data_IF_917243899662
#
_entry.id   IF_917243899662
#
_cell.length_a   1.000
_cell.length_b   1.000
_cell.length_c   1.000
_cell.angle_alpha   90.00
_cell.angle_beta   90.00
_cell.angle_gamma   90.00
#
_symmetry.space_group_name_H-M   'P 1'
#
loop_
_entity.id
_entity.type
_entity.pdbx_description
1 polymer ?
#
# COMPACT_ATOMS: atom_id res chain seq x y z
N UNK A 1 -24.87 22.75 1.70
CA UNK A 1 -24.29 22.49 0.16
C UNK A 1 -23.49 23.94 0.36
N UNK A 2 -21.76 23.33 -0.33
CA UNK A 2 -20.96 24.56 -0.38
C UNK A 2 -21.60 25.19 -1.31
N UNK A 3 -20.87 26.59 -1.25
CA UNK A 3 -21.87 27.98 -2.26
C UNK A 3 -21.30 27.26 -3.98
N UNK A 4 -21.97 27.65 -4.32
CA UNK A 4 -21.59 27.44 -6.09
C UNK A 4 -20.56 28.53 -6.38
N UNK A 5 -19.30 27.57 -7.17
CA UNK A 5 -18.25 28.77 -7.22
C UNK A 5 -18.50 30.02 -8.21
N UNK A 6 -18.42 31.22 -7.78
CA UNK A 6 -18.32 31.90 -8.58
C UNK A 6 -17.69 31.87 -9.88
N UNK A 7 -18.52 32.25 -11.15
CA UNK A 7 -17.94 32.47 -12.53
C UNK A 7 -16.48 33.29 -12.59
N UNK A 8 -15.72 32.53 -13.52
CA UNK A 8 -13.88 33.81 -13.57
C UNK A 8 -14.11 34.69 -14.36
N UNK A 9 -13.78 35.60 -14.10
CA UNK A 9 -13.71 36.84 -14.99
C UNK A 9 -12.99 36.88 -16.20
N UNK A 10 -13.00 37.29 -17.16
CA UNK A 10 -12.12 37.01 -18.41
C UNK A 10 -10.97 37.42 -18.30
N UNK A 11 -10.50 38.32 -16.70
CA UNK A 11 -9.37 38.61 -17.19
C UNK A 11 -8.61 37.58 -16.00
N UNK A 12 -9.05 36.85 -14.95
CA UNK A 12 -8.71 35.87 -14.59
C UNK A 12 -8.29 34.26 -15.54
N UNK A 13 -9.45 34.28 -16.33
CA UNK A 13 -9.40 32.91 -17.31
C UNK A 13 -8.14 33.32 -17.80
N UNK A 14 -7.93 34.68 -18.33
CA UNK A 14 -6.57 34.96 -19.36
C UNK A 14 -5.25 35.09 -18.31
N UNK A 15 -5.56 35.04 -17.43
CA UNK A 15 -4.28 35.05 -16.02
C UNK A 15 -4.23 33.55 -15.89
N UNK A 16 -5.15 32.77 -16.02
CA UNK A 16 -4.96 31.16 -15.91
C UNK A 16 -4.58 30.42 -17.16
N UNK A 17 -4.65 30.73 -18.29
CA UNK A 17 -3.93 30.74 -19.95
C UNK A 17 -2.54 30.83 -19.66
N UNK A 18 -2.05 32.31 -18.95
CA UNK A 18 -0.96 32.51 -19.77
C UNK A 18 0.06 32.08 -18.29
N UNK A 19 -0.30 31.93 -17.70
CA UNK A 19 0.40 31.36 -16.31
C UNK A 19 0.53 30.12 -16.17
N UNK A 20 -0.42 29.02 -16.85
CA UNK A 20 0.22 27.68 -17.68
C UNK A 20 1.01 27.80 -18.33
N UNK A 21 1.84 29.01 -19.01
CA UNK A 21 2.64 28.85 -19.91
C UNK A 21 4.28 28.34 -19.20
N UNK A 22 4.22 29.60 -18.78
CA UNK A 22 5.68 29.57 -18.23
C UNK A 22 5.75 29.25 -16.44
N UNK A 23 4.40 29.30 -15.92
CA UNK A 23 4.36 29.42 -14.12
C UNK A 23 5.19 30.46 -13.86
N UNK A 24 5.05 31.48 -14.40
CA UNK A 24 5.31 33.12 -14.32
C UNK A 24 4.05 34.02 -13.58
N UNK A 25 4.22 33.71 -12.30
CA UNK A 25 3.09 34.77 -11.70
C UNK A 25 2.66 36.32 -11.84
N UNK A 26 4.03 37.00 -12.18
CA UNK A 26 4.07 38.40 -12.40
C UNK A 26 3.95 38.57 -13.67
N UNK A 27 4.15 37.74 -14.84
CA UNK A 27 4.72 38.06 -16.27
C UNK A 27 3.04 37.83 -16.83
N UNK A 28 2.34 36.39 -16.12
CA UNK A 28 1.28 36.16 -16.43
C UNK A 28 0.13 37.10 -16.07
N UNK A 29 0.11 37.62 -15.13
CA UNK A 29 -0.80 38.94 -14.44
C UNK A 29 -0.31 39.92 -15.71
N UNK A 30 0.83 40.80 -15.88
CA UNK A 30 0.70 41.56 -16.93
C UNK A 30 0.47 41.44 -18.44
N UNK A 31 0.50 39.99 -18.78
CA UNK A 31 -0.01 39.75 -20.28
C UNK A 31 -1.00 39.68 -19.87
N UNK A 32 -1.77 39.06 -19.36
CA UNK A 32 -3.35 38.80 -19.17
C UNK A 32 -4.16 40.09 -18.84
N UNK A 33 -3.40 41.46 -18.65
CA UNK A 33 -3.61 42.83 -18.77
C UNK A 33 -4.13 43.37 -17.40
N UNK A 34 -3.59 43.05 -16.21
CA UNK A 34 -4.28 43.67 -14.70
C UNK A 34 -3.07 45.15 -14.95
N UNK A 35 -4.12 46.04 -14.52
CA UNK A 35 -3.23 47.25 -14.67
C UNK A 35 -2.47 47.66 -13.05
N UNK A 36 -1.26 48.29 -13.18
CA UNK A 36 0.11 48.30 -12.41
C UNK A 36 0.55 49.20 -12.57
N UNK A 37 1.21 49.75 -11.61
CA UNK A 37 2.03 51.21 -11.11
C UNK A 37 3.54 50.92 -11.09
N UNK A 38 3.64 49.81 -10.57
CA UNK A 38 4.84 48.98 -10.52
C UNK A 38 4.24 47.17 -10.17
N UNK A 39 5.74 46.91 -10.23
CA UNK A 39 5.59 44.80 -9.90
C UNK A 39 5.45 44.86 -8.46
N UNK A 40 5.28 45.40 -7.45
CA UNK A 40 4.92 45.16 -6.48
C UNK A 40 3.29 45.73 -6.55
N UNK A 41 2.55 45.79 -7.51
CA UNK A 41 1.24 46.01 -7.54
C UNK A 41 0.91 44.36 -8.09
N UNK A 42 2.20 44.05 -9.25
CA UNK A 42 1.29 42.96 -10.23
C UNK A 42 1.92 41.77 -8.87
N UNK A 43 3.02 41.63 -8.33
CA UNK A 43 3.02 40.85 -6.93
C UNK A 43 1.95 39.96 -6.24
N UNK A 44 1.34 41.03 -5.49
CA UNK A 44 0.16 41.58 -4.90
C UNK A 44 -1.25 40.80 -5.69
N UNK A 45 -1.10 41.67 -6.94
CA UNK A 45 -2.75 41.23 -7.58
C UNK A 45 -2.37 39.51 -7.73
N UNK A 46 -1.01 39.12 -8.54
CA UNK A 46 -1.27 37.44 -8.77
C UNK A 46 -1.55 36.76 -6.89
N UNK A 47 -0.48 37.04 -6.74
CA UNK A 47 -0.74 36.12 -5.00
C UNK A 47 -1.99 36.25 -4.56
N UNK A 48 -2.96 36.98 -4.66
CA UNK A 48 -4.17 37.17 -4.38
C UNK A 48 -5.03 36.54 -5.30
N UNK A 49 -5.16 36.29 -6.84
CA UNK A 49 -5.31 35.55 -7.81
C UNK A 49 -4.95 34.10 -7.54
N UNK A 50 -4.07 33.41 -7.50
CA UNK A 50 -3.12 32.38 -6.78
C UNK A 50 -4.04 31.64 -5.62
N UNK A 51 -4.70 33.02 -4.43
CA UNK A 51 -5.32 32.06 -3.35
C UNK A 51 -6.81 32.18 -3.61
N UNK A 52 -7.20 32.52 -4.63
CA UNK A 52 -8.32 32.27 -5.02
C UNK A 52 -8.81 30.78 -5.25
N UNK A 53 -9.56 30.00 -5.12
CA UNK A 53 -10.37 28.86 -5.03
C UNK A 53 -10.51 28.43 -6.89
N UNK A 54 -11.37 29.11 -7.25
CA UNK A 54 -11.53 29.32 -8.84
C UNK A 54 -10.89 29.17 -9.19
N UNK A 55 -9.72 30.01 -9.59
CA UNK A 55 -8.83 30.67 -10.16
C UNK A 55 -7.20 29.36 -10.18
N UNK A 56 -7.23 28.98 -8.81
CA UNK A 56 -6.67 27.48 -8.90
C UNK A 56 -7.03 26.34 -9.65
N UNK A 57 -8.56 26.25 -9.55
CA UNK A 57 -9.57 25.10 -10.00
C UNK A 57 -9.08 25.04 -11.62
N UNK A 58 -9.33 26.25 -12.15
CA UNK A 58 -8.96 26.59 -13.68
C UNK A 58 -7.48 26.71 -14.17
N UNK A 59 -6.15 26.80 -13.55
CA UNK A 59 -5.44 26.43 -13.81
C UNK A 59 -5.27 24.96 -13.68
N UNK A 60 -5.86 24.15 -13.17
CA UNK A 60 -5.59 22.92 -12.69
C UNK A 60 -6.34 21.93 -13.76
N UNK A 61 -7.15 22.47 -14.52
CA UNK A 61 -7.91 21.87 -15.43
C UNK A 61 -7.10 22.90 -16.87
N UNK A 62 -5.86 23.76 -16.85
CA UNK A 62 -5.65 24.48 -17.91
C UNK A 62 -4.48 23.11 -18.00
N UNK A 63 -3.77 23.12 -17.10
CA UNK A 63 -2.54 22.23 -17.29
C UNK A 63 -2.83 20.76 -17.22
N UNK A 64 -4.08 20.14 -17.43
CA UNK A 64 -4.52 19.49 -18.07
C UNK A 64 -5.04 18.92 -18.89
N UNK A 65 -5.11 19.91 -19.68
CA UNK A 65 -5.76 20.35 -21.30
C UNK A 65 -4.27 20.83 -22.37
N UNK A 66 -3.47 21.06 -21.66
CA UNK A 66 -2.15 21.51 -22.15
C UNK A 66 -1.09 21.09 -22.39
N UNK A 67 -1.04 19.82 -21.31
CA UNK A 67 0.16 19.02 -21.23
C UNK A 67 -0.39 17.57 -21.57
N UNK A 68 -0.48 17.18 -22.89
CA UNK A 68 -1.16 15.86 -23.10
C UNK A 68 0.46 14.99 -22.85
N UNK A 69 0.03 13.38 -22.17
CA UNK A 69 1.34 12.99 -22.22
C UNK A 69 2.19 12.27 -23.41
N UNK A 70 3.09 12.43 -23.13
CA UNK A 70 3.92 12.07 -24.65
C UNK A 70 3.84 10.13 -24.05
N UNK A 71 3.93 9.53 -25.18
CA UNK A 71 3.93 8.23 -25.19
C UNK A 71 5.02 7.64 -25.11
N UNK A 72 5.82 7.82 -24.67
CA UNK A 72 7.14 7.63 -23.62
C UNK A 72 6.62 7.74 -22.21
N UNK A 73 5.88 8.72 -22.13
CA UNK A 73 5.18 8.97 -20.74
C UNK A 73 4.32 7.54 -20.62
N UNK A 74 3.98 7.72 -21.59
CA UNK A 74 2.24 6.58 -21.45
C UNK A 74 2.99 5.14 -21.16
N UNK A 75 3.81 4.81 -22.07
CA UNK A 75 4.73 3.53 -21.54
C UNK A 75 5.27 3.45 -20.27
N UNK A 76 5.41 4.50 -19.86
CA UNK A 76 6.15 4.55 -17.89
C UNK A 76 5.05 4.07 -17.45
N UNK A 77 3.98 4.77 -17.39
CA UNK A 77 2.91 4.33 -16.86
C UNK A 77 1.89 2.46 -17.26
N UNK A 78 2.53 2.06 -18.33
CA UNK A 78 2.08 0.81 -18.55
C UNK A 78 3.18 -0.42 -17.88
N UNK A 79 4.23 0.13 -18.29
CA UNK A 79 5.39 -0.81 -17.39
C UNK A 79 5.21 -0.71 -15.79
N UNK A 80 4.92 0.43 -15.00
CA UNK A 80 4.61 0.53 -13.73
C UNK A 80 3.81 -0.24 -13.27
N UNK A 81 2.80 -0.37 -13.82
CA UNK A 81 1.58 -1.25 -13.78
C UNK A 81 1.11 -3.27 -14.64
N UNK A 82 1.91 -3.22 -15.31
CA UNK A 82 2.68 -4.41 -14.95
C UNK A 82 3.32 -5.23 -13.94
N UNK A 83 3.71 -4.89 -12.86
CA UNK A 83 3.81 -4.96 -11.01
C UNK A 83 5.26 -5.27 -11.77
N UNK A 84 5.82 -5.23 -10.26
CA UNK A 84 7.35 -5.79 -10.23
C UNK A 84 9.00 -4.88 -10.34
N UNK A 85 7.72 -3.54 -10.54
CA UNK A 85 9.02 -2.41 -10.98
C UNK A 85 9.27 -1.08 -9.99
N UNK A 86 10.02 -0.77 -9.48
CA UNK A 86 10.24 0.70 -8.86
C UNK A 86 9.50 2.28 -10.07
N UNK A 87 9.22 2.92 -9.36
CA UNK A 87 9.04 3.91 -10.34
C UNK A 87 10.74 4.41 -11.52
N UNK A 88 11.55 4.50 -10.85
CA UNK A 88 12.25 4.39 -11.83
C UNK A 88 12.80 3.48 -12.67
N UNK A 89 12.69 2.39 -12.55
CA UNK A 89 12.72 1.00 -12.96
C UNK A 89 11.35 1.28 -14.19
N UNK A 90 10.30 1.28 -14.04
CA UNK A 90 9.00 1.71 -14.72
C UNK A 90 9.61 3.08 -16.17
N UNK A 91 10.23 3.91 -15.21
CA UNK A 91 11.25 4.99 -16.35
C UNK A 91 11.65 4.78 -16.78
N UNK A 92 13.23 3.86 -16.84
CA UNK A 92 13.89 3.17 -17.59
C UNK A 92 13.80 1.85 -18.42
N UNK A 93 12.78 1.61 -18.47
CA UNK A 93 12.14 0.39 -19.54
C UNK A 93 11.33 1.22 -20.31
N UNK A 94 10.73 2.31 -19.88
CA UNK A 94 10.29 3.78 -21.18
C UNK A 94 10.75 3.75 -21.84
N UNK A 95 12.72 3.64 -21.66
CA UNK A 95 13.58 4.27 -22.63
C UNK A 95 14.82 5.45 -22.32
N UNK A 96 14.26 6.24 -21.18
CA UNK A 96 14.38 7.40 -20.71
C UNK A 96 16.30 6.74 -20.21
N UNK A 97 16.87 7.53 -20.33
CA UNK A 97 19.13 7.58 -19.96
C UNK A 97 18.88 8.47 -19.03
N UNK A 98 20.18 8.06 -18.45
CA UNK A 98 20.74 9.32 -17.59
C UNK A 98 21.51 8.15 -16.54
N UNK A 99 21.78 8.89 -15.43
CA UNK A 99 22.04 8.78 -14.31
C UNK A 99 21.59 8.25 -13.03
N UNK A 100 21.73 7.58 -12.01
CA UNK A 100 20.69 6.71 -11.40
C UNK A 100 19.84 7.91 -10.48
N UNK A 101 20.25 8.97 -10.13
CA UNK A 101 19.41 9.81 -9.24
C UNK A 101 18.95 10.87 -10.16
N UNK A 102 19.54 11.00 -11.32
CA UNK A 102 18.70 11.95 -12.29
C UNK A 102 17.60 11.57 -12.51
N UNK A 103 17.59 10.05 -12.71
CA UNK A 103 16.16 9.19 -12.95
C UNK A 103 15.50 9.28 -12.23
N UNK A 104 16.16 8.83 -10.88
CA UNK A 104 14.84 8.84 -9.77
C UNK A 104 14.50 9.99 -9.68
N UNK A 105 14.74 11.23 -10.10
CA UNK A 105 14.44 12.37 -9.63
C UNK A 105 13.29 12.95 -10.34
N UNK A 106 14.22 12.72 -12.14
CA UNK A 106 12.96 12.92 -13.16
C UNK A 106 11.29 11.66 -13.32
N UNK A 107 11.21 10.82 -12.86
CA UNK A 107 10.62 10.02 -12.40
C UNK A 107 9.65 10.11 -11.04
N UNK A 108 10.29 10.86 -10.25
CA UNK A 108 9.43 11.28 -8.92
C UNK A 108 8.64 11.88 -9.49
N UNK A 109 9.25 13.54 -10.03
CA UNK A 109 8.61 13.97 -10.64
C UNK A 109 7.35 14.10 -11.37
N UNK A 110 7.39 13.39 -12.78
CA UNK A 110 6.91 12.47 -13.43
C UNK A 110 5.08 12.27 -12.99
N UNK A 111 5.54 11.17 -11.69
CA UNK A 111 4.18 10.60 -11.03
C UNK A 111 3.89 11.20 -10.00
N UNK A 112 4.34 12.73 -10.01
CA UNK A 112 4.05 13.50 -8.91
C UNK A 112 2.79 14.16 -10.20
N UNK A 113 3.12 14.74 -11.22
CA UNK A 113 2.50 15.82 -11.95
C UNK A 113 1.03 14.87 -12.12
N UNK A 114 -0.19 16.01 -11.93
CA UNK A 114 -1.63 15.59 -11.79
C UNK A 114 -2.25 15.05 -13.13
N UNK A 115 -1.55 15.36 -14.08
CA UNK A 115 -2.23 14.86 -15.74
C UNK A 115 -1.53 13.52 -15.82
N UNK A 116 -0.41 12.96 -15.44
CA UNK A 116 0.11 11.56 -15.22
C UNK A 116 -0.77 10.66 -14.24
N UNK A 117 -1.06 11.10 -12.67
CA UNK A 117 -1.87 10.74 -11.79
C UNK A 117 -3.03 10.21 -12.53
N UNK A 118 -3.69 11.21 -13.18
CA UNK A 118 -5.24 10.90 -13.67
C UNK A 118 -4.99 9.30 -14.74
N UNK A 119 -4.25 9.71 -15.46
CA UNK A 119 -3.97 8.90 -16.87
C UNK A 119 -3.35 7.61 -15.88
N UNK A 120 -2.56 7.43 -14.94
CA UNK A 120 -2.47 6.24 -14.43
C UNK A 120 -3.51 5.33 -13.46
N UNK A 121 -4.44 6.40 -12.77
CA UNK A 121 -5.55 5.55 -12.46
C UNK A 121 -6.56 5.37 -13.88
N UNK A 122 -7.10 6.21 -14.75
CA UNK A 122 -7.94 5.76 -15.97
C UNK A 122 -7.30 4.58 -16.80
N UNK A 123 -5.90 3.77 -16.58
CA UNK A 123 -5.20 2.81 -17.22
C UNK A 123 -5.68 1.65 -16.19
N UNK A 124 -5.54 2.21 -14.76
CA UNK A 124 -6.04 1.03 -13.89
C UNK A 124 -7.61 0.32 -14.13
N UNK A 125 -8.76 1.96 -13.65
CA UNK A 125 -9.83 1.44 -14.18
C UNK A 125 -9.94 0.38 -15.42
N UNK A 126 -9.55 1.03 -16.78
CA UNK A 126 -9.53 0.00 -17.59
C UNK A 126 -8.57 -1.34 -17.64
N UNK A 127 -7.57 -1.32 -16.74
CA UNK A 127 -7.52 -3.05 -16.70
C UNK A 127 -8.37 -4.16 -15.65
N UNK A 128 -9.22 -2.93 -14.93
CA UNK A 128 -9.89 -3.36 -13.91
C UNK A 128 -11.14 -4.16 -14.62
N UNK A 129 -11.63 -3.30 -15.42
CA UNK A 129 -12.92 -3.65 -16.73
C UNK A 129 -12.47 -4.60 -16.98
N UNK A 130 -11.37 -4.49 -17.98
CA UNK A 130 -11.02 -5.66 -18.86
C UNK A 130 -10.89 -7.19 -17.94
N UNK A 131 -10.74 -7.56 -17.06
CA UNK A 131 -10.31 -8.55 -16.23
C UNK A 131 -11.50 -8.41 -15.49
N UNK A 132 -12.39 -7.54 -14.99
CA UNK A 132 -13.73 -8.11 -14.23
C UNK A 132 -12.69 -7.96 -12.55
N UNK A 133 -11.86 -7.74 -12.45
CA UNK A 133 -11.31 -7.44 -11.17
C UNK A 133 -11.46 -6.14 -10.58
N UNK A 134 -13.07 -6.34 -9.13
CA UNK A 134 -12.85 -5.22 -8.78
C UNK A 134 -12.15 -5.39 -7.39
N UNK A 135 -12.41 -4.06 -6.56
CA UNK A 135 -12.20 -4.46 -5.49
C UNK A 135 -12.44 -5.48 -4.33
N UNK A 136 -14.10 -5.75 -4.39
CA UNK A 136 -14.36 -6.59 -3.66
C UNK A 136 -13.99 -8.15 -4.11
N UNK A 137 -13.64 -8.38 -5.27
CA UNK A 137 -12.93 -9.52 -6.16
C UNK A 137 -11.81 -10.06 -5.19
N UNK A 138 -11.02 -9.01 -5.44
CA UNK A 138 -9.80 -9.37 -4.86
C UNK A 138 -9.64 -9.56 -3.43
N UNK A 139 -10.57 -8.06 -2.16
CA UNK A 139 -11.09 -9.06 -0.93
C UNK A 139 -11.28 -10.64 -0.81
N UNK A 140 -12.49 -10.54 -1.19
CA UNK A 140 -12.84 -12.17 -1.73
C UNK A 140 -11.90 -13.10 -1.65
N UNK A 141 -10.82 -12.39 -2.67
CA UNK A 141 -9.88 -13.79 -2.58
C UNK A 141 -8.54 -14.05 -1.94
N UNK A 142 -8.70 -12.62 -1.33
CA UNK A 142 -7.51 -12.60 -0.49
C UNK A 142 -7.92 -13.12 1.21
N UNK A 143 -9.38 -12.87 1.24
CA UNK A 143 -10.04 -13.64 2.67
C UNK A 143 -9.97 -15.36 2.39
N UNK A 144 -10.46 -15.61 1.20
CA UNK A 144 -10.48 -17.31 0.74
C UNK A 144 -9.00 -17.90 1.13
N UNK A 145 -7.52 -16.68 0.39
CA UNK A 145 -6.49 -17.70 0.72
C UNK A 145 -6.10 -17.19 2.15
N UNK A 146 -6.26 -16.47 3.03
CA UNK A 146 -6.44 -16.53 4.41
C UNK A 146 -7.11 -17.67 5.20
N UNK A 147 -7.91 -17.67 4.71
CA UNK A 147 -8.90 -18.75 5.49
C UNK A 147 -8.47 -20.34 5.08
N UNK A 148 -7.98 -20.56 3.89
CA UNK A 148 -7.12 -21.43 3.20
C UNK A 148 -5.80 -22.24 3.80
N UNK A 149 -5.48 -20.83 4.34
CA UNK A 149 -3.96 -21.15 5.34
C UNK A 149 -4.16 -21.11 6.62
N UNK A 150 -5.43 -21.25 6.88
CA UNK A 150 -5.64 -21.50 8.54
C UNK A 150 -6.31 -23.40 8.61
N UNK A 151 -6.16 -23.97 7.90
CA UNK A 151 -6.78 -25.37 6.78
C UNK A 151 -6.14 -26.40 8.09
N UNK A 152 -6.33 -27.11 9.23
CA UNK A 152 -5.99 -28.08 9.52
C UNK A 152 -6.19 -29.59 8.96
N UNK A 153 -4.64 -30.51 9.06
CA UNK A 153 -5.19 -31.79 8.15
C UNK A 153 -5.94 -32.29 8.23
N UNK A 154 -6.59 -32.35 9.77
CA UNK A 154 -7.90 -33.18 10.55
C UNK A 154 -9.02 -32.63 9.77
N UNK A 155 -8.96 -31.74 8.89
CA UNK A 155 -10.05 -31.30 8.31
C UNK A 155 -10.35 -31.73 6.69
N UNK A 156 -9.04 -32.25 6.16
CA UNK A 156 -9.15 -32.60 5.03
C UNK A 156 -8.70 -34.08 4.52
N UNK A 157 -8.47 -34.91 5.86
CA UNK A 157 -8.07 -36.03 5.88
C UNK A 157 -9.01 -36.59 7.34
N UNK A 158 -9.41 -37.59 7.55
CA UNK A 158 -9.38 -38.55 8.80
C UNK A 158 -7.80 -39.75 8.92
N UNK A 159 -7.62 -39.10 10.07
CA UNK A 159 -6.48 -39.97 10.52
C UNK A 159 -7.08 -41.22 11.41
N UNK A 160 -6.60 -42.03 11.00
CA UNK A 160 -7.13 -43.78 11.62
C UNK A 160 -6.78 -44.04 12.66
N UNK A 161 -6.98 -44.73 13.79
CA UNK A 161 -5.64 -45.69 15.19
C UNK A 161 -5.24 -46.09 14.60
N UNK A 162 -4.54 -46.62 13.21
CA UNK A 162 -3.79 -46.93 12.81
C UNK A 162 -2.07 -45.85 12.47
N UNK A 163 -2.37 -45.10 12.17
CA UNK A 163 -2.11 -43.67 11.26
C UNK A 163 -2.13 -44.20 10.31
N UNK A 164 -3.07 -44.73 10.08
CA UNK A 164 -3.68 -44.12 8.16
C UNK A 164 -3.72 -42.67 7.54
N UNK A 165 -3.91 -42.23 6.92
CA UNK A 165 -4.64 -41.23 6.17
C UNK A 165 -5.78 -41.08 4.95
N UNK A 166 -7.23 -41.45 5.13
CA UNK A 166 -7.71 -41.07 4.39
C UNK A 166 -8.44 -40.05 4.34
N UNK A 167 -8.71 -39.58 2.31
CA UNK A 167 -8.83 -38.29 2.36
C UNK A 167 -10.43 -38.19 2.26
N UNK A 168 -10.94 -36.80 2.48
CA UNK A 168 -12.10 -36.75 2.77
C UNK A 168 -12.19 -36.60 1.23
N UNK A 169 -13.75 -36.56 0.94
CA UNK A 169 -14.39 -36.23 -0.46
C UNK A 169 -13.89 -35.11 -0.96
N UNK A 170 -13.04 -34.31 -1.44
CA UNK A 170 -12.94 -33.00 -1.88
C UNK A 170 -13.65 -32.13 -2.48
N UNK A 171 -14.76 -33.03 -3.43
CA UNK A 171 -16.16 -32.33 -4.00
C UNK A 171 -16.86 -31.94 -2.94
N UNK A 172 -16.83 -32.31 -1.80
CA UNK A 172 -18.08 -31.76 -0.87
C UNK A 172 -17.53 -31.07 0.11
N UNK A 173 -16.05 -30.81 0.22
CA UNK A 173 -15.58 -29.76 1.16
C UNK A 173 -15.72 -28.42 0.51
N UNK A 174 -15.72 -27.55 1.86
CA UNK A 174 -15.59 -26.05 1.18
C UNK A 174 -14.17 -25.51 0.49
N UNK A 175 -14.16 -24.58 -0.73
CA UNK A 175 -12.74 -23.85 -1.57
C UNK A 175 -11.99 -23.98 -1.19
N UNK A 176 -12.32 -22.68 -0.04
CA UNK A 176 -11.12 -22.34 0.75
C UNK A 176 -10.07 -23.84 0.85
N UNK A 177 -10.81 -25.14 1.82
CA UNK A 177 -9.97 -25.93 2.38
C UNK A 177 -9.61 -26.66 1.12
N UNK A 178 -9.94 -26.51 -0.29
CA UNK A 178 -9.55 -27.24 -0.95
C UNK A 178 -8.05 -26.49 -1.50
N UNK A 179 -7.99 -25.76 -1.34
CA UNK A 179 -7.01 -24.29 -1.92
C UNK A 179 -6.56 -24.24 -0.81
N UNK A 180 -6.34 -24.74 0.44
CA UNK A 180 -5.19 -24.98 1.30
C UNK A 180 -4.09 -26.00 0.93
N UNK A 181 -4.86 -26.99 0.66
CA UNK A 181 -3.70 -28.06 -0.07
C UNK A 181 -2.86 -28.07 -1.28
N UNK A 182 -2.10 -27.71 -0.60
CA UNK A 182 -0.39 -27.00 -1.33
C UNK A 182 0.14 -28.51 -3.08
N UNK A 183 0.01 -29.93 -1.89
CA UNK A 183 0.79 -31.26 -2.78
C UNK A 183 -0.39 -32.41 -1.96
N UNK A 184 -0.54 -33.38 -2.61
CA UNK A 184 -0.94 -34.28 -2.90
C UNK A 184 -0.66 -35.64 -3.36
N UNK A 185 0.70 -36.62 -2.34
CA UNK A 185 1.59 -37.41 -3.00
C UNK A 185 1.13 -39.08 -2.41
N UNK A 186 0.36 -39.85 -3.74
CA UNK A 186 0.58 -41.56 -3.03
C UNK A 186 1.30 -41.76 -3.87
N UNK A 187 1.98 -42.50 -3.01
CA UNK A 187 3.30 -43.63 -3.02
C UNK A 187 2.57 -45.35 -2.67
N UNK A 188 2.84 -46.10 -3.77
CA UNK A 188 2.22 -47.22 -3.19
C UNK A 188 3.55 -48.44 -3.33
N UNK A 189 3.83 -48.80 -2.45
CA UNK A 189 5.27 -49.81 -1.84
C UNK A 189 4.71 -51.01 -1.59
N UNK A 190 5.33 -51.69 -1.79
CA UNK A 190 4.86 -53.47 -2.16
C UNK A 190 5.98 -54.02 -1.05
N UNK A 191 5.37 -54.53 0.10
CA UNK A 191 6.34 -55.68 1.10
C UNK A 191 7.26 -56.62 0.20
N UNK A 192 7.79 -57.39 0.72
CA UNK A 192 8.46 -58.58 0.30
C UNK A 192 8.09 -59.83 0.18
N UNK A 193 6.53 -59.80 1.38
CA UNK A 193 5.38 -60.88 1.09
C UNK A 193 4.36 -60.32 -0.37
N UNK A 194 4.23 -59.28 -1.03
CA UNK A 194 3.74 -58.66 -1.80
C UNK A 194 2.58 -57.90 -1.65
N UNK A 195 2.28 -57.33 -0.41
CA UNK A 195 1.43 -56.59 0.26
C UNK A 195 1.09 -55.19 0.01
N UNK A 196 1.06 -54.66 -0.83
CA UNK A 196 0.84 -53.12 -1.25
C UNK A 196 0.23 -52.15 -0.15
N UNK A 197 0.80 -51.76 0.22
CA UNK A 197 1.21 -50.62 1.40
C UNK A 197 0.78 -49.28 0.61
N UNK A 198 -0.10 -48.65 0.47
CA UNK A 198 -0.22 -47.22 0.14
C UNK A 198 -0.17 -46.13 1.13
N UNK A 199 1.00 -45.02 0.98
CA UNK A 199 1.42 -43.79 1.59
C UNK A 199 0.62 -42.23 0.62
N UNK A 200 0.21 -41.95 1.37
CA UNK A 200 -0.24 -40.63 1.54
C UNK A 200 0.26 -39.49 2.45
N UNK A 201 0.91 -38.30 1.15
CA UNK A 201 1.11 -37.41 1.99
C UNK A 201 1.03 -36.22 1.35
N UNK A 202 0.39 -35.60 2.27
CA UNK A 202 -0.42 -34.48 1.89
C UNK A 202 0.07 -33.30 2.45
N UNK A 203 0.45 -31.71 1.75
CA UNK A 203 1.42 -30.93 2.48
C UNK A 203 0.29 -29.52 2.24
N UNK A 204 -0.07 -28.74 2.91
CA UNK A 204 -0.92 -27.51 2.88
C UNK A 204 0.14 -26.55 2.83
N UNK A 205 -0.77 -25.42 2.59
CA UNK A 205 0.15 -24.19 2.50
C UNK A 205 0.29 -23.84 3.47
N UNK A 206 1.58 -23.38 3.64
CA UNK A 206 2.20 -22.51 4.74
C UNK A 206 0.99 -21.75 5.31
N UNK A 207 1.03 -20.84 6.86
CA UNK A 207 0.43 -19.57 6.80
C UNK A 207 1.01 -18.53 6.17
N UNK A 208 0.38 -17.72 5.09
CA UNK A 208 0.40 -16.63 4.71
C UNK A 208 0.09 -15.77 4.96
N UNK A 209 1.04 -14.70 6.46
CA UNK A 209 0.34 -13.54 6.62
C UNK A 209 0.56 -12.17 5.70
N UNK A 210 1.23 -12.43 4.80
CA UNK A 210 0.91 -11.44 3.63
C UNK A 210 -0.24 -11.04 2.84
N UNK A 211 -1.23 -12.50 2.90
CA UNK A 211 -2.41 -11.83 2.30
C UNK A 211 -3.50 -11.09 3.40
N UNK A 212 -3.18 -11.31 4.63
CA UNK A 212 -4.05 -11.19 5.98
C UNK A 212 -3.61 -9.39 6.47
N UNK A 213 -2.05 -9.34 6.11
CA UNK A 213 -1.62 -7.85 6.23
C UNK A 213 -1.90 -6.87 5.09
N UNK A 214 -2.27 -7.67 3.95
CA UNK A 214 -2.93 -6.74 2.90
C UNK A 214 -4.02 -6.60 3.24
N UNK A 215 -4.73 -6.91 3.87
CA UNK A 215 -6.09 -7.09 4.11
C UNK A 215 -6.09 -5.89 5.21
N UNK A 216 -5.42 -5.95 6.25
CA UNK A 216 -5.04 -5.66 7.67
C UNK A 216 -4.88 -3.97 7.07
N UNK A 217 -4.23 -3.57 6.19
CA UNK A 217 -3.81 -2.67 5.97
C UNK A 217 -4.29 -2.00 4.84
N UNK A 218 -5.33 -2.77 4.33
CA UNK A 218 -6.64 -1.97 3.18
C UNK A 218 -7.41 -1.80 4.32
N UNK A 219 -7.99 -1.97 5.34
CA UNK A 219 -9.16 -1.53 6.54
C UNK A 219 -8.51 -0.70 7.01
N UNK A 220 -6.82 -0.35 7.43
CA UNK A 220 -6.34 0.84 7.85
C UNK A 220 -6.47 0.42 9.35
N UNK A 221 -6.25 -0.99 9.85
CA UNK A 221 -5.80 -1.75 11.23
C UNK A 221 -4.17 -1.45 11.33
N UNK A 222 -3.32 -1.19 10.05
CA UNK A 222 -1.89 -1.35 10.58
C UNK A 222 -1.60 0.18 10.12
N UNK A 223 -2.11 1.19 9.65
CA UNK A 223 -1.98 2.43 9.99
C UNK A 223 -2.09 3.35 11.31
N UNK A 224 -2.77 2.84 11.99
CA UNK A 224 -3.51 3.41 12.94
C UNK A 224 -2.03 3.02 14.05
N UNK A 225 -1.54 1.87 14.28
CA UNK A 225 -0.70 1.15 15.11
C UNK A 225 0.34 2.28 15.31
N UNK A 226 1.11 2.29 13.91
CA UNK A 226 2.64 3.09 13.43
C UNK A 226 2.25 4.63 13.94
N UNK A 227 1.44 5.10 13.63
CA UNK A 227 1.07 6.52 13.57
C UNK A 227 0.63 7.09 14.98
N UNK A 228 -0.21 6.05 15.96
CA UNK A 228 0.26 5.82 17.18
C UNK A 228 0.91 5.61 18.17
N UNK A 229 1.95 4.98 17.68
CA UNK A 229 3.29 4.66 18.26
C UNK A 229 4.12 5.79 18.27
N UNK A 230 3.89 6.68 16.40
CA UNK A 230 5.04 7.64 16.45
C UNK A 230 3.97 8.78 17.52
N UNK A 231 2.94 8.65 17.59
CA UNK A 231 2.41 9.66 18.61
C UNK A 231 2.70 10.08 19.65
N UNK A 232 2.58 8.56 20.39
CA UNK A 232 3.14 7.88 21.61
C UNK A 232 4.49 8.55 21.80
N UNK A 233 5.57 8.42 21.17
CA UNK A 233 6.61 8.62 21.02
C UNK A 233 7.10 10.16 21.07
N UNK A 234 6.00 10.63 20.03
CA UNK A 234 6.31 12.15 19.93
C UNK A 234 5.56 12.98 21.40
N UNK A 235 4.74 12.36 22.07
CA UNK A 235 4.72 12.59 23.34
C UNK A 235 5.42 12.10 24.84
N UNK A 236 6.83 11.84 24.17
CA UNK A 236 7.84 10.94 25.07
C UNK A 236 7.21 9.84 25.92
N UNK A 237 6.20 8.53 25.08
CA UNK A 237 6.41 7.40 25.99
C UNK A 237 7.21 6.95 24.37
N UNK A 238 7.79 5.53 25.30
CA UNK A 238 8.08 4.50 24.66
C UNK A 238 7.35 3.65 24.70
N UNK A 239 7.04 2.52 23.76
CA UNK A 239 6.14 1.42 23.72
C UNK A 239 6.77 -0.17 23.91
N UNK A 240 6.31 -0.50 24.62
CA UNK A 240 7.25 -2.11 24.63
C UNK A 240 5.74 -3.65 24.67
N UNK A 241 6.74 -4.55 24.34
CA UNK A 241 5.50 -5.48 24.00
C UNK A 241 5.67 -6.64 25.09
N UNK A 242 5.18 -7.06 26.01
CA UNK A 242 4.97 -7.58 27.20
C UNK A 242 5.34 -9.26 26.03
N UNK A 243 5.84 -10.27 26.95
CA UNK A 243 6.05 -11.72 27.03
C UNK A 243 4.17 -12.25 25.88
N UNK A 244 3.31 -11.80 27.03
CA UNK A 244 1.96 -12.09 26.91
C UNK A 244 1.44 -11.54 25.39
N UNK A 245 2.27 -10.81 24.49
CA UNK A 245 1.92 -10.04 23.58
C UNK A 245 1.32 -8.77 24.01
N UNK A 246 1.02 -8.32 25.59
CA UNK A 246 0.43 -6.92 25.43
C UNK A 246 1.36 -6.17 25.46
N UNK A 247 0.68 -4.78 25.21
CA UNK A 247 0.98 -3.44 24.70
C UNK A 247 0.97 -2.45 25.65
N UNK A 248 1.73 -2.00 26.49
CA UNK A 248 2.31 -1.01 27.18
C UNK A 248 2.88 0.53 27.13
N UNK A 249 2.34 1.06 26.98
CA UNK A 249 3.53 2.59 27.17
C UNK A 249 4.02 3.31 28.57
N UNK A 250 5.52 3.40 28.38
CA UNK A 250 6.40 3.99 29.37
C UNK A 250 6.86 5.07 29.31
N UNK A 251 6.38 6.20 29.90
CA UNK A 251 7.38 7.22 29.98
C UNK A 251 8.93 7.40 29.92
N UNK A 252 9.21 8.28 28.71
CA UNK A 252 10.99 8.15 28.93
C UNK A 252 11.74 8.66 30.14
N UNK A 253 10.76 9.37 30.65
CA UNK A 253 11.48 10.17 31.80
C UNK A 253 11.24 9.60 33.38
N UNK A 254 11.14 7.95 33.24
CA UNK A 254 11.07 7.61 35.21
C UNK A 254 12.39 6.65 34.64
N UNK A 255 13.08 7.19 35.44
CA UNK A 255 14.64 5.90 35.94
C UNK A 255 13.92 4.51 36.37
N UNK A 256 14.31 3.42 35.94
CA UNK A 256 14.09 2.35 36.60
C UNK A 256 13.82 2.44 37.81
N UNK A 257 13.30 2.13 38.75
CA UNK A 257 13.27 1.90 40.16
C UNK A 257 14.34 0.72 40.28
N UNK A 258 15.37 1.36 40.95
CA UNK A 258 16.63 0.72 40.97
C UNK A 258 16.09 -1.01 41.42
N UNK A 259 16.54 -1.98 40.64
CA UNK A 259 15.91 -3.07 41.34
C UNK A 259 16.30 -3.03 43.01
N UNK A 260 15.76 -2.69 43.59
CA UNK A 260 15.78 -2.85 44.67
C UNK A 260 16.27 -4.57 44.95
N UNK A 261 18.25 -4.71 45.25
CA UNK A 261 18.35 -5.56 45.49
C UNK A 261 17.62 -6.92 46.35
N UNK A 262 17.00 -8.20 45.60
CA UNK A 262 16.56 -9.30 46.13
C UNK A 262 17.31 -9.47 47.70
N UNK A 263 17.24 -9.75 48.64
CA UNK A 263 18.07 -9.97 49.87
C UNK A 263 18.04 -11.00 49.49
N UNK A 264 19.82 -11.58 49.86
CA UNK A 264 19.85 -13.09 49.53
C UNK A 264 19.32 -14.26 50.41
N UNK A 265 18.69 -15.13 49.88
CA UNK A 265 18.24 -16.37 50.58
C UNK A 265 19.08 -16.69 51.51
N UNK A 266 19.17 -16.72 52.61
CA UNK A 266 20.07 -17.15 53.80
C UNK A 266 19.81 -18.48 54.07
N UNK A 267 20.46 -19.41 53.13
CA UNK A 267 20.35 -20.55 53.58
C UNK A 267 20.72 -20.97 54.87
N UNK A 268 20.29 -21.37 56.25
CA UNK A 268 20.23 -21.99 57.31
C UNK A 268 20.76 -23.27 57.04
N UNK A 269 22.12 -23.44 56.81
CA UNK A 269 22.21 -24.84 57.20
C UNK A 269 22.55 -25.36 58.77
N UNK A 270 21.27 -26.36 58.71
CA UNK A 270 21.39 -26.79 59.85
C UNK A 270 22.25 -27.96 60.21
N UNK A 271 23.29 -27.90 60.95
CA UNK A 271 24.53 -29.22 61.30
C UNK A 271 23.55 -29.95 62.34
N UNK A 272 23.33 -31.02 62.23
CA UNK A 272 23.34 -32.45 63.34
C UNK A 272 22.43 -33.50 63.25
#
# INVERSE_FOLDING_TARGET
>A
MPPKPRALNQLQDRFCAEYVEDFDNIEAARRAGYRHNSDADLVRIAGGLLGNVNVQQRIAELVLERSPLTEQQKWVARHYLQGGCTQTDAYRKAGYRGDADSLAAAASRLFARPVFKRYLRDLQRSLMLRYQVDHDWVLERAKEWVESSNVDITEVADVQSDGTLTLKDLKKLPRYKVLGIKEISCNTSYSEEGEARVSLKIKLHERNNTALSLIARHIGFTSDYNAALNTLHKYGYDVQENEDGSIYARPFDLEEPEKADAEPDDEVEAED
#
